data_IF_309165903171
#
_entry.id   IF_309165903171
#
_cell.length_a   1.000
_cell.length_b   1.000
_cell.length_c   1.000
_cell.angle_alpha   90.00
_cell.angle_beta   90.00
_cell.angle_gamma   90.00
#
_symmetry.space_group_name_H-M   'P 1'
#
loop_
_entity.id
_entity.type
_entity.pdbx_description
1 polymer ?
#
# COMPACT_ATOMS: atom_id res chain seq x y z
N UNK A 1 22.09 -49.61 -43.42
CA UNK A 1 22.84 -50.18 -42.20
C UNK A 1 21.75 -51.86 -41.89
N UNK A 2 21.81 -52.65 -41.77
CA UNK A 2 20.23 -53.40 -41.48
C UNK A 2 20.37 -53.91 -39.82
N UNK A 3 19.86 -53.19 -39.00
CA UNK A 3 20.41 -52.68 -37.27
C UNK A 3 19.59 -54.83 -36.97
N UNK A 4 18.53 -55.38 -37.62
CA UNK A 4 18.03 -56.65 -37.56
C UNK A 4 19.16 -58.09 -38.10
N UNK A 5 19.65 -57.74 -38.38
CA UNK A 5 21.31 -59.22 -38.79
C UNK A 5 22.13 -59.18 -37.53
N UNK A 6 21.92 -58.53 -36.35
CA UNK A 6 23.12 -58.80 -35.40
C UNK A 6 22.69 -59.23 -33.80
N UNK A 7 22.78 -60.39 -33.87
CA UNK A 7 22.08 -61.20 -33.18
C UNK A 7 22.43 -60.03 -31.51
N UNK A 8 23.12 -59.34 -31.33
CA UNK A 8 23.50 -59.12 -29.65
C UNK A 8 22.24 -57.39 -30.06
N UNK A 9 21.64 -57.23 -31.06
CA UNK A 9 20.92 -55.89 -30.70
C UNK A 9 19.68 -56.25 -30.87
N UNK A 10 19.61 -57.40 -31.45
CA UNK A 10 17.68 -57.78 -31.51
C UNK A 10 16.98 -57.45 -30.31
N UNK A 11 17.72 -57.81 -29.07
CA UNK A 11 16.62 -57.45 -28.11
C UNK A 11 16.43 -56.14 -27.58
N UNK A 12 17.31 -54.71 -28.35
CA UNK A 12 17.36 -53.67 -27.85
C UNK A 12 16.55 -53.26 -29.06
N UNK A 13 16.56 -53.90 -30.09
CA UNK A 13 15.63 -53.59 -31.60
C UNK A 13 13.66 -53.99 -31.30
N UNK A 14 13.94 -54.83 -30.14
CA UNK A 14 12.20 -55.23 -29.90
C UNK A 14 12.00 -54.50 -28.99
N UNK A 15 12.89 -54.13 -27.61
CA UNK A 15 12.36 -53.36 -26.95
C UNK A 15 12.15 -51.67 -27.75
N UNK A 16 13.12 -51.32 -28.51
CA UNK A 16 12.57 -50.34 -28.91
C UNK A 16 11.43 -50.05 -30.00
N UNK A 17 10.92 -51.15 -30.58
CA UNK A 17 9.67 -51.40 -31.32
C UNK A 17 8.90 -51.56 -30.38
N UNK A 18 8.60 -51.95 -29.21
CA UNK A 18 7.74 -52.32 -28.28
C UNK A 18 7.10 -51.31 -27.49
N UNK A 19 8.41 -50.59 -26.60
CA UNK A 19 8.10 -50.08 -25.24
C UNK A 19 9.02 -48.84 -25.57
N UNK A 20 10.17 -48.48 -26.59
CA UNK A 20 11.04 -47.78 -26.34
C UNK A 20 10.88 -46.16 -27.02
N UNK A 21 10.19 -46.39 -28.50
CA UNK A 21 8.96 -44.80 -28.48
C UNK A 21 8.12 -43.99 -27.29
N UNK A 22 7.40 -44.90 -26.69
CA UNK A 22 6.55 -44.47 -25.21
C UNK A 22 7.66 -44.14 -24.11
N UNK A 23 8.76 -44.89 -23.92
CA UNK A 23 9.85 -44.51 -22.87
C UNK A 23 10.74 -43.00 -23.28
N UNK A 24 10.70 -42.91 -24.56
CA UNK A 24 11.82 -41.77 -25.04
C UNK A 24 11.00 -40.87 -25.00
N UNK A 25 9.15 -40.62 -25.38
CA UNK A 25 8.47 -39.63 -25.30
C UNK A 25 8.74 -39.39 -23.75
N UNK A 26 8.34 -40.03 -22.68
CA UNK A 26 8.13 -39.77 -21.69
C UNK A 26 8.97 -38.97 -20.93
N UNK A 27 10.38 -39.16 -21.15
CA UNK A 27 11.92 -38.62 -20.69
C UNK A 27 11.98 -37.35 -21.27
N UNK A 28 11.65 -37.29 -22.93
CA UNK A 28 11.46 -35.59 -23.17
C UNK A 28 10.66 -34.92 -22.34
N UNK A 29 9.09 -35.57 -22.03
CA UNK A 29 8.26 -34.54 -21.44
C UNK A 29 8.81 -34.49 -20.19
N UNK A 30 9.50 -34.91 -19.46
CA UNK A 30 9.92 -35.03 -18.00
C UNK A 30 11.36 -34.14 -18.04
N UNK A 31 11.71 -34.31 -19.23
CA UNK A 31 13.09 -32.91 -19.09
C UNK A 31 12.24 -31.87 -19.49
N UNK A 32 11.64 -31.72 -20.38
CA UNK A 32 10.64 -30.41 -20.50
C UNK A 32 10.11 -29.84 -19.76
N UNK A 33 9.73 -30.77 -18.65
CA UNK A 33 8.93 -30.73 -17.25
C UNK A 33 10.24 -30.04 -16.07
N UNK A 34 11.39 -30.74 -16.06
CA UNK A 34 12.33 -30.32 -15.22
C UNK A 34 13.06 -28.91 -15.80
N UNK A 35 12.79 -28.79 -16.79
CA UNK A 35 13.94 -27.66 -17.60
C UNK A 35 13.38 -25.85 -17.21
N UNK A 36 11.67 -26.34 -17.31
CA UNK A 36 10.65 -25.57 -17.09
C UNK A 36 10.46 -25.26 -16.19
N UNK A 37 10.42 -26.31 -15.28
CA UNK A 37 10.58 -25.73 -13.92
C UNK A 37 12.23 -24.66 -13.24
N UNK A 38 13.27 -25.48 -13.29
CA UNK A 38 14.02 -24.66 -12.91
C UNK A 38 14.54 -23.82 -13.65
N UNK A 39 13.70 -23.12 -15.36
CA UNK A 39 13.86 -21.89 -15.77
C UNK A 39 12.84 -21.25 -15.19
N UNK A 40 11.55 -21.52 -14.58
CA UNK A 40 10.86 -20.94 -14.05
C UNK A 40 11.43 -20.70 -12.50
N UNK A 41 11.58 -21.27 -11.76
CA UNK A 41 12.58 -20.89 -10.55
C UNK A 41 13.47 -20.10 -10.73
N UNK A 42 14.28 -19.91 -11.80
CA UNK A 42 15.32 -18.85 -11.88
C UNK A 42 14.91 -17.95 -12.35
N UNK A 43 14.12 -17.81 -12.89
CA UNK A 43 13.22 -16.15 -13.56
C UNK A 43 12.23 -15.71 -11.81
N UNK A 44 11.80 -16.59 -11.64
CA UNK A 44 11.20 -15.92 -10.16
C UNK A 44 12.48 -14.99 -9.31
N UNK A 45 13.49 -16.15 -9.46
CA UNK A 45 14.50 -15.72 -8.37
C UNK A 45 15.33 -14.33 -8.58
N UNK A 46 15.63 -13.88 -9.93
CA UNK A 46 15.99 -13.42 -11.49
C UNK A 46 15.08 -11.55 -10.74
N UNK A 47 14.23 -11.81 -10.76
CA UNK A 47 12.82 -10.93 -10.34
C UNK A 47 12.38 -10.42 -9.43
N UNK A 48 12.78 -11.35 -8.40
CA UNK A 48 13.01 -11.13 -6.59
C UNK A 48 13.88 -10.31 -6.92
N UNK A 49 15.07 -10.46 -7.27
CA UNK A 49 16.31 -9.61 -6.84
C UNK A 49 16.26 -8.67 -7.47
N UNK A 50 15.96 -8.52 -8.44
CA UNK A 50 15.88 -7.26 -9.46
C UNK A 50 14.59 -6.22 -8.51
N UNK A 51 13.47 -6.92 -8.01
CA UNK A 51 12.61 -6.16 -7.74
C UNK A 51 13.15 -5.50 -6.14
N UNK A 52 14.00 -6.30 -5.39
CA UNK A 52 14.76 -5.50 -3.85
C UNK A 52 15.43 -4.71 -3.88
N UNK A 53 16.33 -4.81 -5.31
CA UNK A 53 17.26 -4.04 -5.86
C UNK A 53 16.44 -2.62 -6.50
N UNK A 54 15.25 -2.73 -6.48
CA UNK A 54 14.33 -1.22 -7.50
C UNK A 54 13.91 -0.61 -5.90
N UNK A 55 13.86 -1.63 -5.05
CA UNK A 55 13.56 -0.68 -3.66
C UNK A 55 14.13 -0.15 -3.18
N UNK A 56 15.59 -0.25 -3.11
CA UNK A 56 16.56 0.02 -2.92
C UNK A 56 17.04 1.49 -3.61
N UNK A 57 17.18 1.37 -5.29
CA UNK A 57 17.76 2.45 -6.13
C UNK A 57 16.46 3.32 -6.98
N UNK A 58 15.22 2.96 -6.90
CA UNK A 58 14.29 3.78 -6.97
C UNK A 58 14.14 5.23 -6.04
N UNK A 59 14.51 6.47 -6.19
CA UNK A 59 14.50 7.77 -5.13
C UNK A 59 13.36 8.28 -5.99
N UNK A 60 13.53 8.77 -7.18
CA UNK A 60 12.54 9.50 -7.66
C UNK A 60 11.47 8.68 -7.81
N UNK A 61 10.06 10.05 -7.74
CA UNK A 61 8.73 9.52 -8.20
C UNK A 61 8.60 8.83 -9.38
N UNK A 62 9.02 9.00 -10.45
CA UNK A 62 9.27 8.51 -11.65
C UNK A 62 9.97 7.16 -11.88
N UNK A 63 10.96 6.71 -11.08
CA UNK A 63 11.46 5.77 -11.08
C UNK A 63 10.98 5.06 -10.06
N UNK A 64 9.60 5.17 -9.30
CA UNK A 64 8.75 4.62 -8.30
C UNK A 64 7.90 4.40 -9.14
N UNK A 65 7.48 5.00 -9.74
CA UNK A 65 6.31 4.41 -11.05
C UNK A 65 6.77 3.32 -11.62
N UNK A 66 8.04 3.76 -12.55
CA UNK A 66 8.34 2.60 -13.51
C UNK A 66 8.73 0.84 -12.41
N UNK A 67 9.28 1.31 -11.21
CA UNK A 67 9.31 -0.03 -10.50
C UNK A 67 7.96 -0.41 -10.15
N UNK A 68 7.23 0.01 -9.70
CA UNK A 68 5.04 -0.33 -9.40
C UNK A 68 4.95 -1.21 -10.62
N UNK A 69 5.01 0.02 -12.05
CA UNK A 69 4.92 -1.05 -13.27
C UNK A 69 5.47 -2.38 -13.15
N UNK A 70 6.97 -2.48 -12.96
CA UNK A 70 7.39 -3.75 -13.72
C UNK A 70 7.20 -4.66 -12.52
N UNK A 71 7.28 -4.42 -11.17
CA UNK A 71 7.11 -5.15 -10.28
C UNK A 71 6.84 -5.01 -9.28
N UNK A 72 5.31 -4.55 -9.22
CA UNK A 72 3.85 -3.85 -8.27
C UNK A 72 3.82 -5.45 -7.92
N UNK A 73 3.44 -6.43 -8.52
CA UNK A 73 3.05 -7.86 -8.37
C UNK A 73 3.97 -8.60 -7.65
N UNK A 74 5.12 -8.32 -7.39
CA UNK A 74 6.23 -9.22 -7.05
C UNK A 74 5.76 -9.30 -5.30
N UNK A 75 7.04 -10.15 -5.13
CA UNK A 75 6.48 -10.00 -3.11
C UNK A 75 7.21 -8.67 -2.87
N UNK A 76 8.27 -7.48 -3.48
CA UNK A 76 8.48 -6.54 -2.95
C UNK A 76 7.27 -5.27 -3.51
N UNK A 77 6.23 -5.66 -4.22
CA UNK A 77 5.21 -4.85 -4.83
C UNK A 77 4.91 -3.64 -3.87
N UNK A 78 4.09 -4.12 -2.45
CA UNK A 78 3.42 -4.06 -1.84
C UNK A 78 4.75 -2.64 -1.24
N UNK A 79 6.12 -2.79 -0.86
CA UNK A 79 6.97 -1.52 -0.11
C UNK A 79 7.08 -0.72 -1.27
N UNK A 80 7.43 -1.20 -2.62
CA UNK A 80 7.32 -0.38 -3.81
C UNK A 80 6.21 0.50 -4.04
N UNK A 81 4.74 0.37 -3.24
CA UNK A 81 3.77 0.43 -3.85
C UNK A 81 3.39 1.81 -2.96
N UNK A 82 4.19 1.49 -1.47
CA UNK A 82 3.93 2.30 -0.20
C UNK A 82 4.99 3.40 -0.38
N UNK A 83 5.98 3.30 -1.17
CA UNK A 83 7.43 4.36 -1.35
C UNK A 83 6.36 4.94 -2.53
N UNK A 84 6.32 4.62 -3.27
CA UNK A 84 5.45 5.45 -4.25
C UNK A 84 3.96 6.80 -4.02
N UNK A 85 3.71 5.78 -3.08
CA UNK A 85 2.20 6.60 -2.33
C UNK A 85 2.74 7.43 -1.71
N UNK A 86 3.84 7.29 -0.70
CA UNK A 86 4.77 8.40 0.15
C UNK A 86 5.17 9.48 -0.77
N UNK A 87 5.93 9.30 -2.02
CA UNK A 87 6.35 10.25 -3.08
C UNK A 87 5.05 11.15 -3.32
N UNK A 88 3.58 10.50 -3.81
CA UNK A 88 3.03 11.43 -4.20
C UNK A 88 2.60 12.66 -3.29
N UNK A 89 2.44 11.82 -2.03
CA UNK A 89 2.00 12.70 -1.26
C UNK A 89 3.02 14.33 -0.92
N UNK A 90 4.16 13.11 -0.69
CA UNK A 90 5.48 14.99 -0.68
C UNK A 90 5.73 15.65 -1.70
N UNK A 91 5.03 15.09 -3.11
CA UNK A 91 5.10 16.00 -4.21
C UNK A 91 3.63 16.75 -4.08
N UNK A 92 2.77 16.50 -3.30
CA UNK A 92 1.55 17.36 -3.41
C UNK A 92 0.47 16.59 -4.34
N UNK A 93 0.53 15.55 -4.54
CA UNK A 93 -0.08 14.60 -5.45
C UNK A 93 -1.30 13.91 -4.73
N UNK A 94 -2.27 14.60 -4.11
CA UNK A 94 -2.99 13.89 -2.81
C UNK A 94 -3.60 12.99 -3.67
N UNK A 95 -4.48 13.02 -4.32
CA UNK A 95 -5.24 12.19 -5.56
C UNK A 95 -4.64 10.54 -5.71
N UNK A 96 -3.85 10.73 -6.19
CA UNK A 96 -2.75 9.66 -6.89
C UNK A 96 -2.27 8.91 -5.36
N UNK A 97 -1.23 9.62 -4.52
CA UNK A 97 -1.57 9.00 -3.40
C UNK A 97 -2.03 8.14 -2.32
N UNK A 98 -3.65 8.93 -2.33
CA UNK A 98 -4.70 7.91 -1.82
C UNK A 98 -5.00 6.76 -2.41
N UNK A 99 -4.72 6.76 -3.70
CA UNK A 99 -5.45 5.80 -4.97
C UNK A 99 -4.58 4.38 -4.65
N UNK A 100 -3.01 5.25 -4.66
CA UNK A 100 -2.51 3.85 -4.02
C UNK A 100 -2.48 3.43 -2.44
N UNK A 101 -2.88 3.84 -1.92
CA UNK A 101 -3.01 3.98 -0.26
C UNK A 101 -4.39 3.05 -0.61
N UNK A 102 -5.34 2.95 -1.20
CA UNK A 102 -6.88 2.31 -1.34
C UNK A 102 -6.63 1.10 -1.85
N UNK A 103 -5.33 1.00 -3.13
CA UNK A 103 -4.97 -0.24 -3.53
C UNK A 103 -4.21 -1.07 -2.48
N UNK A 104 -3.50 -0.56 -2.01
CA UNK A 104 -2.72 -1.33 -0.96
C UNK A 104 -3.56 -2.16 0.72
N UNK A 105 -4.53 -1.08 0.94
CA UNK A 105 -5.50 -1.79 1.80
C UNK A 105 -5.98 -3.12 1.29
N UNK A 106 -6.80 -2.80 -0.34
CA UNK A 106 -7.46 -3.84 -0.56
C UNK A 106 -6.77 -4.89 -1.03
N UNK A 107 -5.02 -5.08 -1.25
CA UNK A 107 -4.20 -6.12 -1.47
C UNK A 107 -3.64 -6.63 0.17
N UNK A 108 -3.27 -5.85 1.08
CA UNK A 108 -3.02 -6.11 2.03
C UNK A 108 -3.19 -7.63 2.82
N UNK A 109 -2.39 -8.15 3.32
CA UNK A 109 -2.77 -9.32 3.82
C UNK A 109 -3.41 -8.55 5.66
N UNK A 110 -3.77 -9.51 6.28
CA UNK A 110 -4.28 -9.19 7.83
C UNK A 110 -2.96 -8.82 8.54
N UNK A 111 -2.77 -7.51 9.08
CA UNK A 111 -1.89 -6.81 9.97
C UNK A 111 -0.77 -5.93 9.02
N UNK A 112 -0.98 -5.78 7.68
CA UNK A 112 -0.13 -4.77 7.18
C UNK A 112 -1.21 -3.77 6.69
N UNK A 113 -1.96 -3.26 7.28
CA UNK A 113 -2.71 -2.58 6.45
C UNK A 113 -2.18 -1.31 7.08
N UNK A 114 -2.19 -1.07 8.63
CA UNK A 114 -1.89 -0.13 9.82
C UNK A 114 -1.27 1.28 8.64
N UNK A 115 -0.40 0.86 8.34
CA UNK A 115 0.92 2.01 7.70
C UNK A 115 -0.32 3.17 6.64
N UNK A 116 -0.87 1.91 4.78
CA UNK A 116 -1.59 2.42 4.04
C UNK A 116 -2.72 3.38 5.13
N UNK A 117 -3.44 2.87 6.14
CA UNK A 117 -4.87 2.92 6.56
C UNK A 117 -4.47 4.57 6.89
N UNK A 118 -3.27 4.64 7.95
CA UNK A 118 -2.88 6.03 8.88
C UNK A 118 -2.76 7.26 7.59
N UNK A 119 -2.12 6.63 6.30
CA UNK A 119 -1.43 7.59 4.72
C UNK A 119 -2.62 7.57 4.49
N UNK A 120 -3.95 6.63 4.22
CA UNK A 120 -5.05 6.96 3.85
C UNK A 120 -5.55 8.53 3.90
N UNK A 121 -5.93 8.18 5.57
CA UNK A 121 -6.59 9.68 6.38
C UNK A 121 -5.80 10.46 6.32
N UNK A 122 -4.04 10.70 6.33
CA UNK A 122 -3.66 12.07 6.09
C UNK A 122 -3.67 12.48 4.57
N UNK A 123 -4.12 11.49 3.47
CA UNK A 123 -4.52 12.37 1.80
C UNK A 123 -5.47 13.06 2.01
N UNK A 124 -6.75 12.58 3.12
CA UNK A 124 -7.83 12.67 3.07
C UNK A 124 -7.73 13.92 3.68
N UNK A 125 -7.22 14.29 5.08
CA UNK A 125 -6.85 15.55 5.44
C UNK A 125 -6.30 16.61 4.48
N UNK A 126 -4.47 16.71 3.71
CA UNK A 126 -4.38 16.74 2.90
C UNK A 126 -5.61 17.84 1.55
N UNK A 127 -6.27 16.45 1.24
CA UNK A 127 -7.29 17.43 0.44
C UNK A 127 -8.61 18.37 0.77
N UNK A 128 -8.51 18.35 2.25
CA UNK A 128 -9.41 19.40 2.60
C UNK A 128 -10.82 18.43 3.50
N UNK A 129 -10.85 17.14 3.15
CA UNK A 129 -12.09 16.29 3.33
C UNK A 129 -12.11 15.90 5.14
N UNK A 130 -11.76 16.80 5.91
CA UNK A 130 -11.30 17.16 7.37
C UNK A 130 -12.74 15.68 8.09
N UNK A 131 -13.60 15.53 7.72
CA UNK A 131 -15.08 15.05 8.37
C UNK A 131 -14.29 13.53 8.10
N UNK A 132 -14.43 13.19 7.06
CA UNK A 132 -14.03 11.65 6.42
C UNK A 132 -12.23 11.40 6.74
N UNK A 133 -11.33 11.97 6.89
CA UNK A 133 -9.91 11.95 7.45
C UNK A 133 -10.23 11.76 9.27
N UNK A 134 -11.49 12.43 9.79
CA UNK A 134 -11.41 12.22 11.24
C UNK A 134 -11.94 11.06 11.59
N UNK A 135 -13.05 10.42 11.27
CA UNK A 135 -13.14 9.31 10.90
C UNK A 135 -12.45 8.19 10.80
N UNK A 136 -11.96 8.18 9.71
CA UNK A 136 -10.70 7.03 9.41
C UNK A 136 -9.68 7.38 9.99
N UNK A 137 -9.07 8.70 10.89
CA UNK A 137 -8.50 8.60 12.18
C UNK A 137 -8.78 7.67 12.85
N UNK A 138 -10.02 8.02 13.69
CA UNK A 138 -10.50 7.44 14.59
C UNK A 138 -10.87 6.03 15.22
N UNK A 139 -11.41 5.80 14.09
CA UNK A 139 -11.48 3.89 13.57
C UNK A 139 -9.91 3.36 13.81
N UNK A 140 -9.07 3.91 13.39
CA UNK A 140 -7.60 3.45 13.30
C UNK A 140 -7.43 3.32 14.64
N UNK A 141 -7.15 4.75 15.43
CA UNK A 141 -6.68 4.56 16.75
C UNK A 141 -7.18 3.61 17.97
N UNK A 142 -9.02 3.22 17.81
CA UNK A 142 -9.84 2.26 18.24
C UNK A 142 -9.14 0.81 18.26
N UNK A 143 -8.45 0.72 16.80
CA UNK A 143 -8.49 -0.92 16.31
C UNK A 143 -7.03 -1.37 16.67
N UNK A 144 -6.52 -0.41 16.96
CA UNK A 144 -4.96 -0.81 16.10
C UNK A 144 -4.09 -0.91 17.30
N UNK A 145 -3.20 -1.92 17.50
CA UNK A 145 -2.16 -2.44 18.66
C UNK A 145 -1.03 -1.58 18.16
N UNK A 146 -0.58 -0.80 17.37
CA UNK A 146 0.60 -0.16 17.32
C UNK A 146 0.50 1.03 17.68
N UNK A 147 1.36 1.67 19.16
CA UNK A 147 0.74 2.48 19.62
C UNK A 147 1.85 3.90 18.94
N UNK A 148 2.79 3.51 18.40
CA UNK A 148 3.80 5.25 17.94
C UNK A 148 2.13 5.46 16.39
N UNK A 149 1.62 4.70 15.83
CA UNK A 149 0.70 4.91 14.46
C UNK A 149 -0.65 5.36 14.86
N UNK A 150 -0.98 4.66 16.15
CA UNK A 150 -2.27 5.01 17.34
C UNK A 150 -2.18 6.60 17.40
N UNK A 151 -1.07 7.22 17.77
CA UNK A 151 -0.73 8.44 18.49
C UNK A 151 -0.64 9.04 17.10
N UNK A 152 -0.53 8.77 15.97
CA UNK A 152 -0.24 9.46 14.77
C UNK A 152 -1.57 9.71 14.92
N UNK A 153 -2.37 8.85 14.63
CA UNK A 153 -4.38 8.85 14.29
C UNK A 153 -4.50 9.77 15.32
N UNK A 154 -4.67 9.50 16.27
CA UNK A 154 -5.12 10.52 17.40
C UNK A 154 -4.64 11.69 16.88
N UNK A 155 -3.91 12.65 17.03
CA UNK A 155 -3.32 13.42 16.53
C UNK A 155 -3.60 14.19 15.31
N UNK A 156 -3.78 13.39 14.02
CA UNK A 156 -4.72 13.92 12.78
C UNK A 156 -6.14 13.97 13.10
N UNK A 157 -6.49 13.00 14.20
CA UNK A 157 -8.16 13.29 13.96
C UNK A 157 -8.33 14.59 15.18
N UNK A 158 -7.38 14.93 15.84
CA UNK A 158 -6.98 16.27 16.69
C UNK A 158 -7.62 17.43 15.62
N UNK A 159 -6.27 17.62 14.76
CA UNK A 159 -6.12 18.44 13.93
C UNK A 159 -7.36 18.73 12.74
N UNK A 160 -7.77 17.28 12.23
CA UNK A 160 -8.83 17.46 11.75
C UNK A 160 -10.40 17.81 12.49
N UNK A 161 -10.28 18.27 13.77
CA UNK A 161 -11.33 18.55 14.31
C UNK A 161 -11.21 20.02 14.54
N UNK A 162 -9.69 20.37 14.55
CA UNK A 162 -9.65 21.80 14.66
C UNK A 162 -10.20 22.54 13.24
N UNK A 163 -9.54 22.17 12.27
CA UNK A 163 -10.13 22.31 10.74
C UNK A 163 -11.71 22.41 10.48
N UNK A 164 -12.20 21.89 11.42
CA UNK A 164 -13.72 21.76 11.29
C UNK A 164 -14.51 22.84 12.26
N UNK A 165 -13.66 23.34 12.41
CA UNK A 165 -13.94 24.55 13.56
C UNK A 165 -14.32 24.30 14.90
N UNK A 166 -13.79 22.83 15.42
CA UNK A 166 -14.18 21.94 16.58
C UNK A 166 -12.94 22.68 17.36
N UNK A 167 -12.53 23.41 17.57
CA UNK A 167 -11.32 23.74 18.21
C UNK A 167 -10.95 23.45 19.33
N UNK A 168 -11.90 23.42 20.49
CA UNK A 168 -12.09 23.25 21.65
C UNK A 168 -12.11 21.93 21.99
N UNK A 169 -13.43 20.95 21.39
CA UNK A 169 -12.83 19.76 21.17
C UNK A 169 -11.61 18.93 20.98
N UNK A 170 -10.60 19.34 19.66
CA UNK A 170 -9.40 19.11 19.72
C UNK A 170 -8.30 19.70 20.57
N UNK A 171 -8.67 20.80 21.60
CA UNK A 171 -7.76 21.27 22.43
C UNK A 171 -7.78 19.63 23.78
N UNK A 172 -9.34 19.57 23.94
CA UNK A 172 -9.59 19.16 25.12
C UNK A 172 -8.84 17.37 24.79
N UNK A 173 -9.22 16.68 23.31
CA UNK A 173 -8.35 15.49 23.17
C UNK A 173 -6.94 15.36 23.05
N UNK A 174 -6.48 16.81 22.55
CA UNK A 174 -5.10 16.46 23.01
C UNK A 174 -4.27 17.14 24.55
N UNK A 175 -5.33 17.37 24.83
CA UNK A 175 -5.11 17.57 26.78
C UNK A 175 -5.05 15.98 27.57
N UNK A 176 -5.86 15.05 26.78
CA UNK A 176 -6.16 13.60 27.31
C UNK A 176 -4.78 13.14 27.27
N UNK A 177 -4.16 13.41 25.53
CA UNK A 177 -3.18 12.61 25.35
C UNK A 177 -2.14 13.11 26.09
N UNK A 178 -1.73 14.23 26.16
CA UNK A 178 -0.49 15.03 27.48
C UNK A 178 -0.43 14.30 28.12
N UNK A 179 -1.68 14.41 28.99
CA UNK A 179 -1.62 12.93 30.34
C UNK A 179 -1.17 11.95 30.22
N UNK A 180 -1.85 11.09 29.18
CA UNK A 180 -1.39 9.97 29.09
C UNK A 180 -0.03 9.58 28.93
N UNK A 181 0.76 10.03 27.99
CA UNK A 181 2.44 10.22 27.68
C UNK A 181 3.19 10.76 28.46
N UNK A 182 2.71 10.98 29.60
CA UNK A 182 4.17 12.36 30.72
C UNK A 182 5.22 11.70 30.78
N UNK A 183 5.24 10.29 30.29
CA UNK A 183 6.44 9.62 30.83
C UNK A 183 7.44 9.41 28.91
N UNK A 184 7.13 9.96 28.43
CA UNK A 184 7.39 9.52 26.84
C UNK A 184 7.89 10.54 26.14
N UNK A 185 9.37 11.21 26.09
CA UNK A 185 9.23 12.37 25.72
C UNK A 185 9.35 12.52 24.61
N UNK A 186 9.30 11.31 23.47
CA UNK A 186 9.01 12.03 22.07
C UNK A 186 7.52 11.60 21.82
N UNK A 187 6.89 11.31 22.51
CA UNK A 187 5.27 11.32 22.38
C UNK A 187 4.94 12.71 22.52
N UNK A 188 5.57 13.30 23.90
CA UNK A 188 5.01 14.45 24.36
C UNK A 188 5.49 15.89 23.85
N UNK A 189 7.11 15.58 22.82
CA UNK A 189 7.48 16.60 21.85
C UNK A 189 5.99 16.73 20.51
N UNK A 190 5.76 15.49 19.96
CA UNK A 190 4.65 15.14 18.96
C UNK A 190 3.40 16.19 19.33
N UNK A 191 3.33 15.67 20.55
CA UNK A 191 1.70 16.28 21.38
C UNK A 191 1.73 18.18 21.01
N UNK A 192 2.87 18.19 22.13
CA UNK A 192 2.76 19.91 22.51
C UNK A 192 2.82 21.04 20.74
N UNK A 193 3.57 19.91 19.82
CA UNK A 193 3.54 20.57 18.40
C UNK A 193 2.43 20.37 17.93
N UNK A 194 1.84 19.78 18.26
CA UNK A 194 -0.29 19.51 17.18
C UNK A 194 -0.59 20.91 18.17
N UNK A 195 -0.95 20.79 19.38
CA UNK A 195 -0.99 21.27 20.72
C UNK A 195 -0.99 22.70 20.07
N UNK A 196 0.19 23.60 19.92
CA UNK A 196 0.53 24.56 19.25
C UNK A 196 0.37 24.93 18.06
N UNK A 197 0.59 24.13 16.78
CA UNK A 197 -0.41 24.02 15.98
C UNK A 197 -2.00 24.52 15.69
N UNK A 198 -2.78 23.57 16.41
CA UNK A 198 -4.03 23.49 16.54
C UNK A 198 -4.63 24.93 17.45
N UNK A 199 -3.79 25.48 18.32
CA UNK A 199 -3.58 26.88 18.95
C UNK A 199 -3.89 27.87 18.34
N UNK A 200 -3.64 27.96 17.02
CA UNK A 200 -2.73 29.02 16.31
C UNK A 200 -4.23 29.16 15.04
N UNK A 201 -4.63 27.82 14.80
CA UNK A 201 -5.75 27.55 14.17
C UNK A 201 -7.07 28.44 14.21
N UNK A 202 -6.91 29.75 12.95
CA UNK A 202 -8.22 30.25 13.19
C UNK A 202 -9.31 29.79 12.60
N UNK A 203 -10.42 29.02 12.61
CA UNK A 203 -11.32 28.86 11.55
C UNK A 203 -11.55 29.96 10.56
N UNK A 204 -11.72 28.95 9.29
CA UNK A 204 -11.79 30.21 8.25
C UNK A 204 -13.48 30.60 8.37
N UNK A 205 -13.89 31.92 8.38
CA UNK A 205 -15.19 32.32 8.54
C UNK A 205 -16.29 31.81 8.39
N UNK A 206 -16.77 31.13 8.85
CA UNK A 206 -18.26 30.76 8.40
C UNK A 206 -18.86 30.94 6.98
N UNK A 207 -18.65 30.03 5.71
CA UNK A 207 -19.34 30.62 4.58
C UNK A 207 -20.97 31.44 4.64
N UNK A 208 -21.10 32.47 4.46
CA UNK A 208 -22.61 33.30 4.55
C UNK A 208 -23.31 32.27 3.66
N UNK A 209 -24.18 31.56 4.42
CA UNK A 209 -25.61 30.68 3.53
C UNK A 209 -25.85 31.58 2.41
N UNK A 210 -25.44 30.72 1.31
CA UNK A 210 -25.78 31.25 0.08
C UNK A 210 -27.17 32.36 -0.33
N UNK A 211 -27.30 33.22 -0.70
CA UNK A 211 -28.13 33.65 -0.57
C UNK A 211 -29.46 32.90 -1.28
N UNK A 212 -30.73 32.58 -0.44
CA UNK A 212 -31.89 32.54 -0.81
C UNK A 212 -32.20 32.51 -2.19
N UNK A 213 -32.10 30.99 -2.85
CA UNK A 213 -33.16 31.43 -4.50
C UNK A 213 -34.23 32.30 -4.47
N UNK A 214 -34.31 32.85 -5.47
CA UNK A 214 -35.71 33.71 -5.34
C UNK A 214 -36.75 32.92 -5.46
N UNK A 215 -37.92 33.08 -4.40
CA UNK A 215 -39.46 32.31 -4.71
C UNK A 215 -39.72 32.59 -6.13
N UNK A 216 -39.99 31.58 -7.10
CA UNK A 216 -41.06 31.85 -8.20
C UNK A 216 -42.15 32.76 -7.87
N UNK A 217 -42.52 33.67 -8.34
CA UNK A 217 -44.05 34.33 -8.37
C UNK A 217 -45.47 33.58 -8.72
N UNK A 218 -45.83 33.76 -7.93
CA UNK A 218 -47.15 32.93 -8.31
C UNK A 218 -47.64 33.38 -9.83
N UNK A 219 -47.91 32.07 -10.40
CA UNK A 219 -48.42 32.54 -12.44
C UNK A 219 -50.20 32.69 -11.82
N UNK A 220 -50.39 34.24 -12.80
CA UNK A 220 -51.68 34.79 -12.67
C UNK A 220 -52.35 33.86 -14.11
#
# INVERSE_FOLDING_TARGET
MNLKKNPELLPLVEWWEKDGKSTVTWLLVAAIAVGGFYGWKNYRAATRAAASEAVVSAITTDALEEAVAKFGKSQSGGVLKLRLAKSYFDAGRYEESLAQYDELIASAPDGFADVPVVGRAQCLEALGKFADAQAAFDEFAQSATNGCLTLTAQLGAARCLAQQGKKDEALKRIAALKDAAKDDIAASARIEATESLVSRFEPAPAAEPAPAAPTPAPAA
#
